data_IF_295847214296
#
_entry.id   IF_295847214296
#
_cell.length_a   1.000
_cell.length_b   1.000
_cell.length_c   1.000
_cell.angle_alpha   90.00
_cell.angle_beta   90.00
_cell.angle_gamma   90.00
#
_symmetry.space_group_name_H-M   'P 1'
#
loop_
_entity.id
_entity.type
_entity.pdbx_description
1 polymer ?
#
# COMPACT_ATOMS: atom_id res chain seq x y z
N UNK A 1 14.20 -4.03 13.01
CA UNK A 1 13.89 -4.09 14.26
C UNK A 1 14.55 -5.33 14.97
N UNK A 2 15.45 -6.05 13.67
CA UNK A 2 16.41 -6.67 14.46
C UNK A 2 17.41 -6.24 15.16
N UNK A 3 17.61 -5.00 15.89
CA UNK A 3 18.82 -4.81 16.72
C UNK A 3 18.50 -3.65 18.10
N UNK A 4 16.68 -4.37 18.43
CA UNK A 4 16.02 -4.14 19.87
C UNK A 4 16.22 -4.97 20.40
N UNK A 5 17.15 -5.29 21.98
CA UNK A 5 17.42 -6.15 22.68
C UNK A 5 16.11 -6.13 23.72
N UNK A 6 15.11 -5.41 23.95
CA UNK A 6 14.26 -5.30 25.01
C UNK A 6 13.09 -5.65 24.57
N UNK A 7 12.79 -7.09 24.76
CA UNK A 7 11.71 -7.56 24.58
C UNK A 7 10.10 -6.86 24.79
N UNK A 8 9.91 -5.96 25.66
CA UNK A 8 8.89 -4.87 25.79
C UNK A 8 8.35 -3.90 24.95
N UNK A 9 9.48 -3.78 24.75
CA UNK A 9 9.87 -2.74 23.42
C UNK A 9 8.97 -2.84 21.95
N UNK A 10 10.18 -4.30 21.52
CA UNK A 10 9.57 -5.41 20.42
C UNK A 10 8.14 -5.23 20.49
N UNK A 11 7.60 -6.04 21.68
CA UNK A 11 5.98 -6.02 21.80
C UNK A 11 5.35 -5.06 21.41
N UNK A 12 5.75 -3.96 21.91
CA UNK A 12 4.88 -2.72 21.92
C UNK A 12 4.68 -2.00 20.41
N UNK A 13 6.20 -2.24 19.93
CA UNK A 13 6.20 -2.00 17.72
C UNK A 13 5.32 -2.46 17.45
N UNK A 14 5.36 -4.00 17.88
CA UNK A 14 3.94 -5.03 17.12
C UNK A 14 2.79 -4.50 17.07
N UNK A 15 2.47 -4.27 18.24
CA UNK A 15 1.01 -3.63 18.57
C UNK A 15 0.42 -2.41 18.27
N UNK A 16 1.97 -1.48 17.86
CA UNK A 16 1.93 -0.26 16.84
C UNK A 16 1.44 -0.47 15.37
N UNK A 17 2.63 -1.40 14.90
CA UNK A 17 2.20 -1.85 13.41
C UNK A 17 1.14 -2.52 13.48
N UNK A 18 -0.02 -2.99 14.61
CA UNK A 18 -1.28 -3.87 14.00
C UNK A 18 -2.56 -3.13 13.97
N UNK A 19 -1.92 -1.43 14.24
CA UNK A 19 -3.18 -0.71 14.47
C UNK A 19 -3.37 -0.49 12.98
N UNK A 20 -2.68 -0.06 11.67
CA UNK A 20 -2.94 -0.22 10.21
C UNK A 20 -3.93 1.20 10.02
N UNK A 21 -3.96 1.97 10.49
CA UNK A 21 -4.25 3.21 10.84
C UNK A 21 -4.74 3.89 8.54
N UNK A 22 -5.72 4.38 8.73
CA UNK A 22 -6.04 4.62 7.34
C UNK A 22 -4.71 5.87 6.78
N UNK A 23 -4.61 6.48 7.48
CA UNK A 23 -3.29 7.86 7.31
C UNK A 23 -2.71 7.70 8.70
N UNK A 24 -1.57 8.26 8.23
CA UNK A 24 -0.42 8.88 9.52
C UNK A 24 0.15 10.18 9.50
N UNK A 25 -0.13 11.34 10.40
CA UNK A 25 0.26 12.53 9.94
C UNK A 25 1.44 12.88 10.65
N UNK A 26 3.03 13.25 10.26
CA UNK A 26 3.69 13.65 11.13
C UNK A 26 4.41 15.11 11.25
N UNK A 27 5.25 15.78 11.70
CA UNK A 27 6.23 16.50 12.24
C UNK A 27 7.23 15.85 11.92
N UNK A 28 7.85 14.61 12.04
CA UNK A 28 9.35 14.13 12.84
C UNK A 28 9.44 14.20 11.40
N UNK A 29 10.98 14.53 11.09
CA UNK A 29 11.93 13.72 9.97
C UNK A 29 12.22 12.41 9.42
N UNK A 30 12.31 11.91 10.60
CA UNK A 30 13.08 10.53 10.41
C UNK A 30 11.97 9.58 9.92
N UNK A 31 12.60 8.34 9.06
CA UNK A 31 11.69 7.18 8.47
C UNK A 31 11.28 6.12 9.41
N UNK A 32 11.54 6.48 10.79
CA UNK A 32 10.40 5.65 11.78
C UNK A 32 9.37 4.99 10.94
N UNK A 33 8.74 5.74 11.21
CA UNK A 33 7.27 5.00 10.44
C UNK A 33 6.73 4.49 9.67
N UNK A 34 7.91 4.42 8.50
CA UNK A 34 8.24 3.79 7.42
C UNK A 34 8.46 2.38 7.38
N UNK A 35 9.08 1.89 8.46
CA UNK A 35 9.69 0.82 8.72
C UNK A 35 8.72 -0.16 10.05
N UNK A 36 8.15 0.83 10.38
CA UNK A 36 6.80 0.34 11.49
C UNK A 36 5.55 -0.60 10.42
N UNK A 37 5.21 0.41 9.88
CA UNK A 37 3.93 0.31 8.92
C UNK A 37 4.57 0.04 7.68
N UNK A 38 4.74 -1.10 7.95
CA UNK A 38 4.94 -2.01 5.94
C UNK A 38 3.68 -1.80 4.80
N UNK A 39 4.37 -1.36 3.70
CA UNK A 39 3.63 -1.19 2.82
C UNK A 39 2.70 0.67 2.27
N UNK A 40 3.26 1.15 3.61
CA UNK A 40 2.60 2.49 3.33
C UNK A 40 3.20 3.78 2.51
N UNK A 41 2.89 4.80 1.98
CA UNK A 41 3.57 5.85 1.05
C UNK A 41 4.40 6.69 2.16
N UNK A 42 5.30 7.24 1.91
CA UNK A 42 5.70 8.74 2.56
C UNK A 42 5.25 9.12 1.37
N UNK A 43 4.28 10.61 1.63
CA UNK A 43 3.69 11.86 1.27
C UNK A 43 4.80 13.10 1.55
N UNK A 44 5.50 13.64 0.75
CA UNK A 44 6.11 14.61 1.00
C UNK A 44 6.03 15.77 0.61
N UNK A 45 5.91 17.01 1.06
CA UNK A 45 5.72 18.23 0.96
C UNK A 45 4.86 18.73 -0.37
N UNK A 46 5.01 19.05 -1.61
CA UNK A 46 4.02 19.42 -2.86
C UNK A 46 3.64 17.95 -3.27
N UNK A 47 4.32 16.65 -3.35
CA UNK A 47 4.10 15.56 -4.24
C UNK A 47 2.65 15.32 -3.79
N UNK A 48 1.92 15.79 -2.71
CA UNK A 48 0.33 15.27 -3.12
C UNK A 48 -0.60 15.89 -3.76
N UNK A 49 0.02 16.55 -4.69
CA UNK A 49 -1.52 17.15 -5.65
C UNK A 49 -0.87 15.98 -7.47
N UNK A 50 -0.02 15.14 -7.11
CA UNK A 50 0.07 14.10 -7.71
C UNK A 50 -1.11 12.99 -7.80
N UNK A 51 -1.56 12.77 -6.86
CA UNK A 51 -2.42 11.58 -6.27
C UNK A 51 -4.00 11.60 -6.07
N UNK A 52 -4.83 12.13 -7.33
CA UNK A 52 -5.72 12.64 -6.88
C UNK A 52 -6.69 11.12 -5.91
N UNK A 53 -6.59 10.14 -5.68
CA UNK A 53 -6.84 9.48 -4.58
C UNK A 53 -6.61 9.29 -3.25
N UNK A 54 -7.67 9.86 -2.32
CA UNK A 54 -7.25 9.47 -1.39
C UNK A 54 -7.69 8.02 -0.72
N UNK A 55 -5.86 7.31 -0.38
CA UNK A 55 -5.67 6.19 -0.13
C UNK A 55 -5.13 5.60 0.69
N UNK A 56 -6.19 4.58 0.90
CA UNK A 56 -5.26 3.80 2.22
C UNK A 56 -4.08 3.84 2.40
N UNK A 57 -3.29 3.88 3.50
CA UNK A 57 -1.95 3.65 4.19
C UNK A 57 -0.51 4.72 3.90
N UNK A 58 -1.02 6.04 3.90
CA UNK A 58 -0.17 7.40 3.11
C UNK A 58 -0.18 7.91 4.78
N UNK A 59 1.30 8.28 4.95
CA UNK A 59 2.19 9.02 5.65
C UNK A 59 2.70 9.92 6.17
N UNK A 60 2.29 11.00 5.97
CA UNK A 60 2.29 12.35 5.78
C UNK A 60 3.62 13.04 6.38
N UNK A 61 4.10 13.46 5.81
CA UNK A 61 5.51 14.19 6.11
C UNK A 61 5.30 15.65 6.35
N UNK A 62 4.55 16.10 7.00
CA UNK A 62 4.09 17.55 6.30
C UNK A 62 4.88 18.64 7.08
N UNK A 63 6.48 18.31 7.31
CA UNK A 63 7.36 19.22 7.58
C UNK A 63 8.82 18.61 7.27
N UNK A 64 8.47 17.74 5.78
CA UNK A 64 9.57 17.18 5.18
C UNK A 64 9.91 16.24 5.74
N UNK A 65 11.09 15.51 5.31
CA UNK A 65 12.05 14.07 5.50
C UNK A 65 12.91 13.81 5.54
N UNK A 66 13.84 13.26 6.23
CA UNK A 66 15.31 13.57 6.27
C UNK A 66 16.05 12.44 4.66
N UNK A 67 15.21 11.75 4.00
CA UNK A 67 15.54 11.64 2.73
C UNK A 67 15.71 12.76 1.37
N UNK A 68 14.99 13.64 1.79
CA UNK A 68 15.04 14.69 0.87
C UNK A 68 14.84 16.22 1.68
N UNK A 69 16.25 16.39 1.74
CA UNK A 69 16.62 17.58 3.17
C UNK A 69 16.47 18.99 2.40
N UNK A 70 15.84 19.04 0.99
CA UNK A 70 15.46 20.30 0.47
C UNK A 70 13.69 20.54 1.25
N UNK A 71 13.23 19.58 1.26
CA UNK A 71 11.83 19.73 1.89
C UNK A 71 11.73 20.05 3.25
N UNK A 72 12.75 20.16 3.93
CA UNK A 72 12.47 20.01 5.54
C UNK A 72 12.06 21.69 5.80
N UNK A 73 11.52 21.73 7.12
CA UNK A 73 10.81 23.11 7.78
C UNK A 73 11.28 22.95 8.68
N UNK A 74 12.72 24.17 8.86
CA UNK A 74 13.40 23.88 10.19
C UNK A 74 13.07 25.90 10.53
N UNK A 75 13.27 26.78 9.70
CA UNK A 75 13.70 28.05 10.05
C UNK A 75 12.54 28.58 9.69
N UNK A 76 12.36 29.66 10.44
CA UNK A 76 10.95 31.01 10.60
C UNK A 76 10.64 31.31 8.91
N UNK A 77 11.92 31.33 7.98
CA UNK A 77 11.31 31.44 6.31
C UNK A 77 10.47 30.43 5.65
N UNK A 78 11.26 28.85 6.20
CA UNK A 78 10.51 27.56 5.79
C UNK A 78 9.26 27.24 6.53
N UNK A 79 8.91 28.21 7.85
CA UNK A 79 7.65 28.29 8.09
C UNK A 79 6.76 29.35 7.56
N UNK A 80 7.02 30.28 7.06
CA UNK A 80 6.03 31.36 5.92
C UNK A 80 5.75 30.36 4.76
N UNK A 81 7.34 30.25 4.13
CA UNK A 81 6.91 29.61 2.83
C UNK A 81 5.88 28.32 3.05
N UNK A 82 5.74 27.29 3.79
CA UNK A 82 4.58 26.39 4.32
C UNK A 82 3.84 26.71 4.47
N UNK A 83 3.30 28.00 5.39
CA UNK A 83 2.09 28.55 5.39
C UNK A 83 1.24 29.47 4.77
N UNK A 84 2.13 29.47 3.57
CA UNK A 84 1.55 29.73 1.89
C UNK A 84 1.13 29.18 1.19
N UNK A 85 1.96 27.57 1.47
CA UNK A 85 2.03 26.32 0.12
C UNK A 85 0.97 25.67 0.90
N UNK A 86 0.53 25.75 2.25
CA UNK A 86 0.24 24.25 3.06
C UNK A 86 -1.89 24.18 2.70
N UNK A 87 -2.11 25.25 1.72
CA UNK A 87 -3.67 25.06 1.91
C UNK A 87 -4.11 24.08 1.58
N UNK A 88 -3.85 23.23 0.61
CA UNK A 88 -4.17 21.88 0.05
C UNK A 88 -3.83 20.71 1.11
N UNK A 89 -2.52 20.39 1.83
CA UNK A 89 -2.35 19.53 3.22
C UNK A 89 -3.79 19.76 4.28
N UNK A 90 -3.78 20.79 4.93
CA UNK A 90 -4.93 21.39 5.65
C UNK A 90 -6.41 21.00 4.88
N UNK A 91 -6.66 20.92 3.80
CA UNK A 91 -7.71 20.87 2.89
C UNK A 91 -7.89 19.07 3.12
N UNK A 92 -6.52 18.41 2.73
CA UNK A 92 -6.71 17.16 2.70
C UNK A 92 -7.51 16.45 4.28
N UNK A 93 -6.53 17.05 5.48
CA UNK A 93 -6.12 16.83 6.39
C UNK A 93 -7.74 16.87 7.20
N UNK A 94 -7.99 18.28 6.82
CA UNK A 94 -9.75 18.46 7.39
C UNK A 94 -10.61 17.25 6.63
N UNK A 95 -10.83 16.48 6.02
CA UNK A 95 -11.19 15.57 5.15
C UNK A 95 -11.18 14.15 6.19
N UNK A 96 -9.58 14.18 6.67
CA UNK A 96 -9.67 12.66 7.40
C UNK A 96 -9.90 13.06 8.91
N UNK A 97 -10.14 14.63 9.32
CA UNK A 97 -10.40 14.70 10.77
C UNK A 97 -12.21 14.51 10.93
N UNK A 98 -12.95 14.95 9.75
CA UNK A 98 -14.13 14.54 9.53
C UNK A 98 -14.58 13.16 8.90
N UNK A 99 -14.22 12.17 8.53
CA UNK A 99 -13.98 11.45 8.45
C UNK A 99 -13.91 10.00 8.81
N UNK A 100 -12.66 9.85 9.78
CA UNK A 100 -11.80 9.61 10.90
C UNK A 100 -11.72 9.95 12.21
N UNK A 101 -12.20 8.95 13.38
CA UNK A 101 -11.59 9.32 14.50
C UNK A 101 -9.98 9.50 14.30
N UNK A 102 -9.30 10.40 14.89
CA UNK A 102 -8.07 10.81 15.22
C UNK A 102 -7.14 10.58 16.58
N UNK A 103 -6.46 9.96 16.77
CA UNK A 103 -5.38 10.33 17.40
C UNK A 103 -4.17 10.84 17.46
N UNK A 104 -3.77 11.66 18.58
CA UNK A 104 -2.96 12.49 18.73
C UNK A 104 -1.72 12.20 20.09
N UNK A 105 -0.36 11.86 19.13
CA UNK A 105 0.71 11.13 20.10
C UNK A 105 1.81 12.50 20.07
N UNK A 106 2.43 12.30 21.22
CA UNK A 106 3.51 13.23 21.00
C UNK A 106 3.49 14.62 20.97
N UNK A 107 2.17 15.30 21.05
CA UNK A 107 2.32 16.44 21.00
C UNK A 107 1.57 17.28 22.38
N UNK A 108 2.33 17.93 22.92
CA UNK A 108 1.37 19.45 23.79
C UNK A 108 -0.24 20.07 22.63
N UNK A 109 -0.86 20.16 23.70
CA UNK A 109 -1.97 21.24 22.23
C UNK A 109 -1.25 23.15 22.76
N UNK A 110 0.05 22.76 23.40
CA UNK A 110 0.60 23.97 22.92
C UNK A 110 1.29 24.40 21.62
N UNK A 111 1.46 23.71 20.45
CA UNK A 111 2.17 23.35 19.69
C UNK A 111 1.38 24.20 18.62
N UNK A 112 1.81 25.25 17.88
CA UNK A 112 1.22 26.23 16.88
C UNK A 112 0.85 25.21 15.63
N UNK A 113 1.60 24.52 15.41
CA UNK A 113 0.98 23.91 14.21
C UNK A 113 -0.17 22.79 13.64
N UNK A 114 -0.28 21.81 15.52
CA UNK A 114 -1.20 21.65 15.83
C UNK A 114 -2.19 22.35 16.31
N UNK A 115 -2.27 23.53 17.19
CA UNK A 115 -3.36 24.47 17.05
C UNK A 115 -4.22 24.79 15.97
N UNK A 116 -3.11 25.42 15.40
CA UNK A 116 -3.93 25.41 13.67
C UNK A 116 -4.67 24.60 13.01
N UNK A 117 -4.27 23.13 13.32
CA UNK A 117 -4.66 22.49 12.43
C UNK A 117 -6.37 22.25 13.43
N UNK A 118 -6.37 22.10 14.64
CA UNK A 118 -7.45 21.60 16.08
C UNK A 118 -8.15 23.18 15.72
N UNK A 119 -8.15 24.14 14.74
CA UNK A 119 -9.02 25.00 14.90
C UNK A 119 -9.71 25.11 13.46
N UNK A 120 -9.19 24.96 12.85
CA UNK A 120 -9.44 24.77 11.43
C UNK A 120 -10.95 23.97 11.29
N UNK A 121 -10.45 22.48 12.36
CA UNK A 121 -11.53 21.85 12.49
C UNK A 121 -12.65 22.14 13.44
N UNK A 122 -12.25 22.25 14.35
CA UNK A 122 -13.11 22.71 15.34
C UNK A 122 -13.98 23.97 15.10
N UNK A 123 -13.97 24.74 14.16
CA UNK A 123 -15.17 25.70 13.56
C UNK A 123 -15.63 24.63 12.67
N UNK A 124 -15.51 23.76 12.14
CA UNK A 124 -15.95 22.52 11.04
C UNK A 124 -16.87 21.85 12.06
N UNK A 125 -16.26 20.62 12.84
CA UNK A 125 -16.98 19.63 13.03
C UNK A 125 -17.63 19.59 14.69
N UNK A 126 -17.16 21.01 15.50
CA UNK A 126 -17.57 21.05 16.89
C UNK A 126 -18.82 20.93 17.01
N UNK A 127 -19.19 20.69 17.88
CA UNK A 127 -20.91 20.52 18.56
C UNK A 127 -20.88 22.48 19.09
N UNK A 128 -22.31 22.16 19.40
CA UNK A 128 -22.83 23.63 19.93
C UNK A 128 -22.08 23.74 21.59
N UNK A 129 -21.19 23.09 21.97
CA UNK A 129 -20.67 22.89 23.50
C UNK A 129 -18.91 23.27 23.04
N UNK A 130 -18.42 23.21 21.44
CA UNK A 130 -16.96 23.25 21.10
C UNK A 130 -16.23 22.09 21.43
N UNK A 131 -17.19 20.75 21.67
CA UNK A 131 -16.30 19.17 21.67
C UNK A 131 -16.15 19.13 19.83
N UNK A 132 -15.32 18.50 19.94
CA UNK A 132 -14.88 17.46 19.30
C UNK A 132 -14.60 16.54 18.95
N UNK A 133 -15.80 15.44 18.66
CA UNK A 133 -15.80 14.07 19.88
C UNK A 133 -15.09 13.10 18.95
N UNK A 134 -14.88 13.56 18.01
CA UNK A 134 -13.50 12.01 17.09
C UNK A 134 -12.09 12.68 17.05
N UNK A 135 -12.08 13.45 18.12
CA UNK A 135 -10.20 13.42 18.14
C UNK A 135 -9.91 13.09 19.97
N UNK A 136 -8.67 12.70 19.52
CA UNK A 136 -8.57 11.82 20.74
C UNK A 136 -6.79 12.44 21.32
N UNK A 137 -6.87 13.35 22.65
CA UNK A 137 -5.20 13.53 22.68
C UNK A 137 -4.88 12.42 23.72
N UNK A 138 -3.93 12.07 23.32
CA UNK A 138 -3.18 10.83 24.21
C UNK A 138 -1.96 11.55 24.74
N UNK A 139 -2.00 11.71 26.32
CA UNK A 139 -1.07 12.15 27.00
C UNK A 139 -0.66 11.43 27.70
N UNK A 140 1.02 11.21 27.50
CA UNK A 140 1.56 10.25 28.38
C UNK A 140 1.73 10.94 29.86
N UNK A 141 2.13 9.63 30.85
CA UNK A 141 1.90 10.28 32.25
C UNK A 141 2.48 9.34 32.70
N UNK A 142 4.02 9.21 33.14
CA UNK A 142 5.25 8.52 33.59
C UNK A 142 4.94 7.82 35.46
N UNK A 143 4.32 9.04 36.20
CA UNK A 143 4.27 8.71 37.22
C UNK A 143 2.61 8.25 37.19
N UNK A 144 2.11 7.54 38.17
CA UNK A 144 1.07 7.08 38.86
C UNK A 144 0.04 7.91 38.96
N UNK A 145 -1.10 8.26 38.19
CA UNK A 145 -2.29 9.06 38.59
C UNK A 145 -2.86 8.96 39.99
N UNK A 146 -2.23 10.17 40.35
CA UNK A 146 -2.99 10.20 42.08
C UNK A 146 -4.44 10.57 41.57
N UNK A 147 -5.03 11.32 40.85
CA UNK A 147 -5.68 11.95 40.62
C UNK A 147 -6.31 12.24 39.26
N UNK A 148 -7.64 10.99 39.16
CA UNK A 148 -7.94 10.69 37.90
C UNK A 148 -8.24 12.27 37.27
N UNK A 149 -7.56 12.47 35.97
CA UNK A 149 -6.96 13.52 35.11
C UNK A 149 -8.37 13.52 34.24
N UNK A 150 -8.56 15.06 34.07
CA UNK A 150 -10.13 15.02 33.06
C UNK A 150 -10.25 14.51 31.42
N UNK A 151 -11.09 13.60 31.03
CA UNK A 151 -11.46 12.69 30.17
C UNK A 151 -11.43 14.14 28.65
N UNK A 152 -11.36 15.02 29.17
CA UNK A 152 -11.41 16.36 28.31
C UNK A 152 -10.53 17.30 28.15
N UNK A 153 -9.79 17.51 27.03
CA UNK A 153 -8.61 18.36 26.87
C UNK A 153 -9.25 19.72 26.58
N UNK A 154 -9.00 21.06 27.27
CA UNK A 154 -9.27 22.07 26.48
C UNK A 154 -8.28 22.94 26.31
N UNK A 155 -8.88 23.72 24.86
CA UNK A 155 -7.74 24.55 24.20
C UNK A 155 -8.45 25.70 23.76
N UNK A 156 -7.41 27.04 23.69
CA UNK A 156 -8.43 28.00 23.11
C UNK A 156 -7.39 28.31 21.82
N UNK A 157 -8.15 28.72 20.75
CA UNK A 157 -7.41 29.39 19.82
C UNK A 157 -8.32 30.29 18.99
N UNK A 158 -8.17 31.64 18.92
CA UNK A 158 -8.53 32.94 18.72
C UNK A 158 -9.73 33.81 19.52
N UNK A 159 -10.19 33.30 20.86
CA UNK A 159 -10.43 33.47 21.67
C UNK A 159 -12.05 32.58 22.06
N UNK A 160 -12.13 31.36 20.58
CA UNK A 160 -12.81 30.14 21.05
C UNK A 160 -12.20 29.04 21.87
N UNK A 161 -13.03 29.11 23.16
CA UNK A 161 -12.56 27.31 23.45
C UNK A 161 -13.20 26.13 22.93
N UNK A 162 -11.93 25.21 22.73
CA UNK A 162 -12.43 23.81 22.21
C UNK A 162 -11.89 22.37 23.02
N UNK A 163 -12.85 21.54 22.97
CA UNK A 163 -12.98 20.29 23.92
C UNK A 163 -12.34 19.24 23.04
N UNK A 164 -11.54 18.19 23.25
CA UNK A 164 -11.08 17.01 22.39
C UNK A 164 -10.80 15.95 23.83
N UNK A 165 -11.40 14.98 23.42
CA UNK A 165 -11.06 13.49 24.60
C UNK A 165 -9.65 13.59 24.96
N UNK A 166 -9.46 13.32 25.66
CA UNK A 166 -8.25 13.17 26.68
C UNK A 166 -8.03 11.61 27.31
N UNK A 167 -6.56 10.86 26.53
CA UNK A 167 -5.92 9.68 27.41
C UNK A 167 -4.54 10.24 27.84
N UNK A 168 -4.98 9.32 28.87
CA UNK A 168 -3.86 9.79 30.22
C UNK A 168 -3.47 8.37 30.46
N UNK A 169 -2.00 8.40 29.59
CA UNK A 169 -0.76 6.70 30.16
C UNK A 169 0.12 7.02 30.14
N UNK A 170 0.73 5.87 31.39
CA UNK A 170 2.20 5.64 31.30
C UNK A 170 2.76 4.26 30.45
N UNK A 171 1.39 3.70 29.68
CA UNK A 171 1.92 2.59 28.76
C UNK A 171 0.79 2.22 27.36
N UNK A 172 1.43 2.83 26.70
CA UNK A 172 1.06 2.80 25.29
C UNK A 172 0.79 1.46 24.76
N UNK A 173 1.16 0.33 24.93
CA UNK A 173 0.58 -1.17 24.73
C UNK A 173 -0.72 -1.39 24.54
N UNK A 174 -1.54 -0.83 26.08
CA UNK A 174 -2.61 -0.90 25.86
C UNK A 174 -3.77 -0.08 25.00
N UNK A 175 -3.28 1.23 24.42
CA UNK A 175 -3.78 1.98 23.42
C UNK A 175 -3.60 1.27 22.58
N UNK A 176 -2.44 0.93 21.90
CA UNK A 176 -2.54 0.29 20.67
C UNK A 176 -3.10 -1.33 20.34
N UNK A 177 -3.07 -1.67 21.53
CA UNK A 177 -3.82 -3.01 21.05
C UNK A 177 -5.30 -2.59 20.80
N UNK A 178 -5.58 -1.79 21.80
CA UNK A 178 -7.10 -0.96 21.35
C UNK A 178 -7.49 -0.40 20.31
N UNK A 179 -6.29 0.24 19.94
CA UNK A 179 -6.68 0.58 18.12
C UNK A 179 -6.19 -0.52 17.06
N UNK A 180 -6.01 -2.01 17.18
CA UNK A 180 -5.45 -2.79 16.36
C UNK A 180 -6.71 -2.81 15.80
N UNK A 181 -6.23 -2.96 14.32
CA UNK A 181 -7.10 -3.46 13.33
C UNK A 181 -7.87 -4.49 13.20
N UNK A 182 -9.02 -4.62 13.62
CA UNK A 182 -9.88 -5.98 13.60
C UNK A 182 -9.91 -7.02 12.93
N UNK A 183 -9.76 -8.13 12.96
CA UNK A 183 -9.28 -9.28 11.82
C UNK A 183 -9.86 -9.23 10.36
N UNK A 184 -10.67 -8.46 10.11
CA UNK A 184 -11.48 -8.23 8.78
C UNK A 184 -10.85 -7.24 7.71
N UNK A 185 -9.78 -6.30 8.19
CA UNK A 185 -9.08 -4.94 7.40
C UNK A 185 -7.40 -5.70 7.40
N UNK A 186 -7.36 -6.99 8.14
CA UNK A 186 -5.91 -7.19 8.20
C UNK A 186 -5.61 -8.41 7.68
N UNK A 187 -6.24 -8.20 6.61
CA UNK A 187 -5.50 -9.15 5.03
C UNK A 187 -5.22 -7.70 3.95
N UNK A 188 -5.80 -6.78 4.30
CA UNK A 188 -5.68 -5.99 3.19
C UNK A 188 -4.31 -5.23 2.98
N UNK A 189 -3.47 -5.65 2.01
CA UNK A 189 -2.20 -4.44 1.92
C UNK A 189 -2.48 -3.25 1.36
N UNK A 190 -1.85 -1.86 1.98
CA UNK A 190 -2.43 -0.82 1.43
C UNK A 190 -1.98 -0.67 0.54
N UNK A 191 -0.99 -0.90 -0.28
CA UNK A 191 -0.36 -0.84 -1.60
C UNK A 191 -0.91 -1.75 -2.77
N UNK A 192 -1.60 -2.61 -2.35
CA UNK A 192 -3.21 -2.72 -3.04
C UNK A 192 -4.24 -2.03 -3.46
N UNK A 193 -4.44 -1.91 -2.16
CA UNK A 193 -5.47 -0.84 -1.90
C UNK A 193 -5.46 0.05 -2.90
N UNK A 194 -4.28 1.25 -2.76
CA UNK A 194 -3.59 2.34 -3.38
C UNK A 194 -3.84 1.77 -5.25
N UNK A 195 -3.25 1.05 -5.60
CA UNK A 195 -2.69 0.37 -7.33
C UNK A 195 -4.13 0.31 -7.17
N UNK A 196 -5.22 -0.23 -6.66
CA UNK A 196 -6.88 -0.60 -6.98
C UNK A 196 -7.42 0.96 -7.16
N UNK A 197 -7.18 1.79 -6.14
CA UNK A 197 -8.40 3.17 -6.46
C UNK A 197 -7.45 4.18 -7.60
N UNK A 198 -6.00 3.83 -7.84
CA UNK A 198 -5.66 4.30 -8.82
C UNK A 198 -5.84 4.00 -10.01
N UNK A 199 -5.79 2.53 -10.10
CA UNK A 199 -6.59 2.22 -11.66
C UNK A 199 -7.86 2.00 -11.52
N UNK A 200 -8.88 2.59 -10.98
CA UNK A 200 -10.51 2.09 -11.04
C UNK A 200 -10.19 3.87 -11.63
N UNK A 201 -9.76 5.02 -10.71
CA UNK A 201 -9.53 6.29 -11.29
C UNK A 201 -9.13 6.71 -12.87
N UNK A 202 -8.15 5.74 -12.72
CA UNK A 202 -7.97 5.66 -14.68
C UNK A 202 -8.24 5.27 -15.87
N UNK A 203 -9.60 3.95 -15.01
CA UNK A 203 -10.30 3.50 -16.20
C UNK A 203 -11.50 4.52 -16.09
N UNK A 204 -12.05 5.41 -15.11
CA UNK A 204 -12.78 6.22 -14.73
C UNK A 204 -12.30 7.65 -15.89
N UNK A 205 -11.74 7.27 -16.00
CA UNK A 205 -10.78 9.42 -16.87
C UNK A 205 -10.74 9.17 -17.91
N UNK A 206 -10.53 7.60 -18.49
CA UNK A 206 -10.37 7.30 -20.05
C UNK A 206 -11.84 6.78 -20.77
N UNK A 207 -12.81 6.46 -20.03
CA UNK A 207 -14.06 6.02 -20.80
C UNK A 207 -14.97 6.74 -20.25
N UNK A 208 -15.36 8.24 -20.61
CA UNK A 208 -16.63 8.80 -20.62
C UNK A 208 -17.10 8.17 -21.92
N UNK A 209 -18.32 7.83 -21.91
CA UNK A 209 -19.59 8.51 -21.89
C UNK A 209 -20.54 7.84 -20.93
N UNK A 210 -21.12 9.44 -20.21
CA UNK A 210 -21.79 9.00 -19.02
C UNK A 210 -23.32 7.78 -19.19
N UNK A 211 -23.65 6.70 -18.04
CA UNK A 211 -24.83 6.05 -18.24
C UNK A 211 -24.90 5.67 -16.46
N UNK A 212 -26.26 6.08 -15.67
CA UNK A 212 -26.13 5.74 -14.33
C UNK A 212 -25.78 4.16 -14.07
N UNK A 213 -24.72 4.36 -13.22
CA UNK A 213 -24.42 2.50 -13.32
C UNK A 213 -24.59 2.48 -11.87
N UNK A 214 -26.03 2.00 -10.96
CA UNK A 214 -26.71 1.69 -10.05
C UNK A 214 -25.63 0.64 -9.89
N UNK A 215 -24.73 0.77 -9.00
CA UNK A 215 -23.88 0.16 -7.91
C UNK A 215 -24.67 -1.24 -7.23
N UNK A 216 -24.71 -2.83 -7.69
CA UNK A 216 -25.45 -3.16 -7.00
C UNK A 216 -24.93 -3.88 -5.73
N UNK A 217 -24.73 -3.38 -4.77
CA UNK A 217 -24.08 -4.03 -3.33
C UNK A 217 -24.25 -5.24 -3.03
N UNK A 218 -25.28 -5.92 -3.33
CA UNK A 218 -25.28 -7.46 -3.54
C UNK A 218 -24.53 -8.27 -4.04
N UNK A 219 -24.38 -7.64 -5.14
CA UNK A 219 -23.17 -8.78 -5.77
C UNK A 219 -21.92 -8.23 -5.30
N UNK A 220 -21.27 -7.06 -5.08
CA UNK A 220 -20.13 -6.81 -4.04
C UNK A 220 -19.81 -7.51 -2.96
N UNK A 221 -20.68 -7.62 -1.85
CA UNK A 221 -20.77 -8.77 -0.88
C UNK A 221 -20.84 -9.94 -0.75
N UNK A 222 -21.44 -10.86 -2.19
CA UNK A 222 -21.30 -11.80 -2.37
C UNK A 222 -19.50 -12.42 -3.26
N UNK A 223 -19.15 -11.69 -3.70
CA UNK A 223 -17.68 -11.57 -4.22
C UNK A 223 -16.71 -11.10 -3.48
N UNK A 224 -16.84 -10.22 -2.21
CA UNK A 224 -15.68 -9.74 -1.83
C UNK A 224 -15.49 -11.62 -0.63
N UNK A 225 -16.19 -12.29 -0.13
CA UNK A 225 -16.54 -13.57 0.52
C UNK A 225 -15.90 -14.69 -0.35
N UNK A 226 -15.30 -14.82 -1.69
CA UNK A 226 -14.66 -15.10 -2.81
C UNK A 226 -13.14 -15.10 -3.04
N UNK A 227 -12.43 -15.18 -2.30
CA UNK A 227 -10.74 -15.03 -2.31
C UNK A 227 -10.53 -14.73 -4.08
N UNK A 228 -11.13 -15.35 -4.65
CA UNK A 228 -10.14 -15.32 -6.29
C UNK A 228 -11.39 -14.98 -7.40
N UNK A 229 -12.47 -14.04 -6.96
CA UNK A 229 -13.00 -13.86 -7.82
C UNK A 229 -13.48 -12.35 -7.65
N UNK A 230 -13.08 -11.41 -6.62
CA UNK A 230 -12.86 -9.88 -6.73
C UNK A 230 -11.84 -9.32 -7.36
N UNK A 231 -10.22 -10.17 -7.65
CA UNK A 231 -9.42 -9.86 -8.29
C UNK A 231 -9.74 -9.98 -10.24
N UNK A 232 -11.08 -10.92 -10.72
CA UNK A 232 -11.39 -11.26 -11.71
C UNK A 232 -12.49 -10.29 -12.36
N UNK A 233 -13.03 -10.15 -11.19
CA UNK A 233 -14.42 -8.53 -11.64
C UNK A 233 -13.55 -7.34 -11.41
N UNK A 234 -12.39 -6.88 -10.81
CA UNK A 234 -11.81 -5.58 -10.77
C UNK A 234 -10.76 -5.51 -12.26
N UNK A 235 -11.07 -6.95 -12.91
CA UNK A 235 -9.70 -7.07 -14.13
C UNK A 235 -8.69 -6.95 -13.20
N UNK A 236 -8.17 -7.34 -12.48
CA UNK A 236 -7.15 -7.78 -11.44
C UNK A 236 -6.91 -9.28 -11.36
N UNK A 237 -7.10 -9.61 -12.95
CA UNK A 237 -6.60 -11.14 -12.58
C UNK A 237 -4.98 -10.72 -12.67
N UNK A 238 -3.97 -11.16 -11.45
CA UNK A 238 -2.79 -11.34 -12.13
C UNK A 238 -2.67 -12.46 -13.84
N UNK A 239 -2.72 -10.87 -14.97
CA UNK A 239 -2.81 -11.81 -15.88
C UNK A 239 -1.84 -12.48 -15.76
N UNK A 240 -1.81 -14.15 -15.57
CA UNK A 240 -0.96 -14.80 -16.45
C UNK A 240 -0.62 -14.79 -17.72
N UNK A 241 -0.51 -13.67 -18.20
CA UNK A 241 -0.88 -12.78 -19.93
C UNK A 241 0.28 -13.95 -20.24
N UNK A 242 -0.04 -14.99 -20.83
CA UNK A 242 0.89 -15.95 -21.57
C UNK A 242 1.90 -15.12 -22.11
N UNK A 243 1.35 -14.31 -22.74
CA UNK A 243 2.32 -13.21 -23.55
C UNK A 243 3.56 -12.67 -22.78
N UNK A 244 3.14 -12.06 -21.24
CA UNK A 244 3.71 -11.90 -20.71
C UNK A 244 5.14 -12.47 -20.08
N UNK A 245 4.37 -13.82 -19.31
CA UNK A 245 5.34 -15.04 -18.94
C UNK A 245 6.41 -15.37 -19.69
N UNK A 246 5.70 -16.00 -21.03
CA UNK A 246 5.88 -16.89 -21.81
C UNK A 246 5.72 -15.90 -23.54
N UNK A 247 6.64 -14.81 -23.76
CA UNK A 247 6.22 -13.93 -24.80
C UNK A 247 6.77 -15.04 -26.25
N UNK A 248 7.13 -15.33 -26.55
CA UNK A 248 8.45 -15.87 -27.48
C UNK A 248 7.09 -17.17 -28.23
N UNK A 249 7.15 -17.19 -29.67
CA UNK A 249 6.89 -18.14 -30.02
C UNK A 249 8.08 -19.34 -30.38
N UNK A 250 8.14 -20.21 -31.15
CA UNK A 250 9.60 -21.10 -31.42
C UNK A 250 10.39 -20.77 -32.49
N UNK A 251 9.47 -20.10 -33.47
CA UNK A 251 10.10 -19.74 -34.15
C UNK A 251 11.41 -18.09 -34.03
N UNK A 252 10.77 -17.64 -32.77
CA UNK A 252 11.23 -16.11 -32.11
C UNK A 252 11.94 -16.86 -31.08
N UNK A 253 12.01 -17.97 -30.65
CA UNK A 253 12.94 -18.49 -29.57
C UNK A 253 14.18 -19.04 -30.72
N UNK A 254 14.20 -19.56 -31.99
CA UNK A 254 14.90 -19.70 -32.72
C UNK A 254 15.91 -18.65 -33.22
N UNK A 255 15.26 -17.47 -33.76
CA UNK A 255 16.15 -16.54 -33.91
C UNK A 255 16.82 -15.96 -33.21
N UNK A 256 16.34 -15.81 -31.40
CA UNK A 256 16.73 -15.75 -30.66
C UNK A 256 18.36 -16.16 -29.81
N UNK A 257 18.27 -17.37 -30.35
CA UNK A 257 19.19 -18.06 -30.26
C UNK A 257 20.31 -18.71 -31.53
N UNK A 258 19.99 -18.01 -32.25
CA UNK A 258 21.07 -17.81 -33.66
C UNK A 258 20.62 -19.31 -34.48
N UNK A 259 19.29 -20.01 -34.37
CA UNK A 259 19.09 -21.24 -35.02
C UNK A 259 18.09 -20.87 -36.49
N UNK A 260 18.04 -21.56 -36.90
CA UNK A 260 17.55 -21.49 -38.54
C UNK A 260 16.36 -21.38 -38.78
N UNK A 261 15.82 -22.45 -37.86
CA UNK A 261 14.62 -22.68 -37.70
C UNK A 261 13.72 -23.01 -36.26
N UNK A 262 12.19 -23.50 -36.14
CA UNK A 262 11.59 -24.17 -35.08
C UNK A 262 12.05 -25.33 -34.99
N UNK A 263 12.57 -26.33 -36.34
CA UNK A 263 12.95 -27.29 -35.96
C UNK A 263 14.10 -27.99 -35.19
N UNK A 264 14.91 -26.83 -35.49
CA UNK A 264 16.23 -27.29 -34.71
C UNK A 264 16.08 -26.67 -33.08
N UNK A 265 15.07 -25.71 -32.89
CA UNK A 265 14.78 -26.00 -31.36
C UNK A 265 14.10 -27.26 -31.14
N UNK A 266 13.25 -28.00 -32.07
CA UNK A 266 12.30 -29.26 -31.37
C UNK A 266 13.74 -29.78 -31.09
N UNK A 267 14.36 -29.93 -31.66
CA UNK A 267 15.43 -31.31 -31.46
C UNK A 267 16.56 -30.98 -30.50
N UNK A 268 16.70 -29.64 -29.79
CA UNK A 268 16.75 -28.97 -28.64
C UNK A 268 15.90 -29.68 -27.13
N UNK A 269 14.58 -29.74 -28.04
CA UNK A 269 13.55 -30.02 -26.43
C UNK A 269 13.52 -31.62 -26.66
N UNK A 270 13.67 -32.15 -27.74
CA UNK A 270 13.89 -33.39 -27.31
C UNK A 270 14.75 -34.21 -26.64
N UNK A 271 15.96 -33.44 -26.93
CA UNK A 271 17.34 -33.91 -26.48
C UNK A 271 17.33 -33.82 -24.69
N UNK A 272 16.95 -32.35 -24.32
CA UNK A 272 16.29 -32.24 -23.13
C UNK A 272 15.68 -33.50 -22.05
N UNK A 273 14.70 -33.90 -23.22
CA UNK A 273 13.33 -34.85 -23.17
C UNK A 273 14.45 -36.56 -22.86
N UNK A 274 15.40 -36.92 -23.60
CA UNK A 274 16.22 -38.21 -23.65
C UNK A 274 16.85 -38.06 -22.80
N UNK A 275 17.32 -37.02 -22.11
CA UNK A 275 19.04 -36.72 -20.67
C UNK A 275 18.07 -36.51 -19.69
N UNK A 276 16.71 -36.02 -19.03
CA UNK A 276 16.32 -35.25 -18.20
C UNK A 276 14.88 -36.07 -17.89
N UNK A 277 14.19 -37.55 -19.00
CA UNK A 277 13.41 -37.98 -18.71
C UNK A 277 12.03 -37.31 -18.80
N UNK A 278 12.26 -35.86 -19.12
CA UNK A 278 10.72 -34.46 -18.68
C UNK A 278 10.60 -34.20 -19.86
N UNK A 279 9.68 -34.22 -20.14
CA UNK A 279 8.97 -33.32 -21.72
C UNK A 279 8.41 -31.87 -21.30
N UNK A 280 9.32 -30.99 -21.45
CA UNK A 280 8.76 -29.59 -21.42
C UNK A 280 7.81 -29.09 -21.60
N UNK A 281 6.84 -29.93 -22.71
CA UNK A 281 5.87 -29.68 -23.23
C UNK A 281 4.35 -30.34 -22.70
N UNK A 282 4.80 -31.34 -21.83
CA UNK A 282 3.65 -32.01 -21.10
C UNK A 282 2.87 -31.33 -20.43
N UNK A 283 2.82 -30.57 -19.92
CA UNK A 283 2.50 -29.42 -18.40
C UNK A 283 2.61 -27.61 -18.98
N UNK A 284 1.77 -27.08 -18.60
CA UNK A 284 2.39 -25.65 -18.87
C UNK A 284 3.13 -25.14 -17.27
N UNK A 285 4.35 -24.78 -17.62
CA UNK A 285 5.40 -24.84 -16.62
C UNK A 285 6.39 -24.19 -17.04
N UNK A 286 7.48 -23.57 -15.92
CA UNK A 286 8.36 -21.97 -16.03
C UNK A 286 9.18 -22.12 -16.80
N UNK A 287 9.00 -22.60 -18.34
CA UNK A 287 9.68 -23.14 -19.52
C UNK A 287 9.05 -22.67 -20.89
N UNK A 288 7.07 -23.67 -20.59
CA UNK A 288 6.22 -23.78 -21.43
C UNK A 288 5.31 -23.42 -20.93
N UNK A 289 4.11 -23.21 -22.59
CA UNK A 289 2.69 -23.32 -21.97
C UNK A 289 2.04 -23.00 -23.30
N UNK A 290 0.73 -23.53 -23.10
CA UNK A 290 -0.19 -24.01 -24.35
C UNK A 290 -1.43 -23.27 -24.44
N UNK A 291 -1.38 -22.24 -25.21
CA UNK A 291 -2.43 -21.38 -25.47
C UNK A 291 -3.75 -21.45 -26.09
N UNK A 292 -4.82 -21.93 -26.29
CA UNK A 292 -5.76 -21.69 -27.04
C UNK A 292 -6.48 -20.73 -27.62
N UNK A 293 -6.28 -21.07 -28.71
CA UNK A 293 -5.98 -19.57 -29.99
C UNK A 293 -7.55 -19.64 -30.65
N UNK A 294 -8.18 -20.43 -30.77
CA UNK A 294 -9.50 -20.62 -31.68
C UNK A 294 -10.50 -21.70 -30.98
N UNK A 295 -11.37 -21.93 -31.27
CA UNK A 295 -12.43 -22.69 -30.84
C UNK A 295 -12.58 -24.19 -30.73
N UNK A 296 -11.93 -24.66 -31.76
CA UNK A 296 -11.21 -26.24 -32.00
C UNK A 296 -10.85 -26.18 -30.93
N UNK A 297 -10.65 -27.82 -30.40
CA UNK A 297 -9.45 -28.17 -28.60
C UNK A 297 -8.30 -28.26 -29.42
N UNK A 298 -8.56 -28.30 -30.79
CA UNK A 298 -7.02 -28.36 -31.54
C UNK A 298 -5.92 -27.29 -31.52
N UNK A 299 -6.71 -25.90 -31.51
CA UNK A 299 -6.44 -24.61 -31.93
C UNK A 299 -5.94 -24.12 -30.67
N UNK A 300 -4.49 -24.71 -30.65
CA UNK A 300 -3.37 -24.09 -29.85
C UNK A 300 -2.03 -23.69 -30.46
N UNK A 301 -2.04 -22.35 -29.50
CA UNK A 301 -0.46 -21.75 -29.87
C UNK A 301 0.50 -22.34 -28.69
N UNK A 302 2.03 -23.03 -28.85
CA UNK A 302 2.75 -22.93 -27.43
C UNK A 302 3.45 -21.71 -27.90
N UNK A 303 3.79 -21.67 -26.65
CA UNK A 303 4.62 -20.28 -25.89
C UNK A 303 5.91 -20.59 -24.83
N UNK A 304 6.59 -20.00 -25.00
CA UNK A 304 8.36 -20.12 -24.55
C UNK A 304 8.65 -18.70 -23.40
N UNK A 305 9.45 -18.96 -22.51
CA UNK A 305 9.55 -17.68 -21.63
C UNK A 305 10.97 -17.66 -21.56
N UNK A 306 11.72 -16.58 -21.22
CA UNK A 306 12.71 -16.08 -21.17
C UNK A 306 13.63 -17.19 -20.44
N UNK A 307 13.11 -18.22 -19.31
CA UNK A 307 14.23 -19.06 -18.58
C UNK A 307 14.18 -20.21 -20.06
N UNK A 308 13.40 -20.54 -20.44
CA UNK A 308 13.59 -21.65 -21.62
C UNK A 308 14.50 -20.91 -22.59
N UNK A 309 14.87 -20.16 -23.22
CA UNK A 309 15.80 -20.06 -23.82
C UNK A 309 16.82 -19.84 -23.49
N UNK A 310 17.50 -19.18 -22.01
CA UNK A 310 18.82 -19.22 -21.28
C UNK A 310 18.76 -21.51 -21.19
N UNK A 311 17.80 -21.62 -20.71
CA UNK A 311 17.88 -23.31 -20.98
C UNK A 311 18.39 -23.93 -22.37
N UNK A 312 17.95 -23.78 -23.38
CA UNK A 312 18.16 -24.04 -24.61
C UNK A 312 19.43 -23.34 -24.88
N UNK A 313 19.93 -22.02 -24.67
CA UNK A 313 21.48 -21.81 -25.81
C UNK A 313 22.36 -22.61 -24.05
N UNK A 314 22.24 -22.54 -23.51
CA UNK A 314 23.05 -24.01 -22.06
C UNK A 314 23.02 -25.38 -22.91
N UNK A 315 22.31 -25.86 -23.62
CA UNK A 315 22.01 -27.05 -23.81
C UNK A 315 22.67 -27.05 -25.49
N UNK A 316 22.27 -25.82 -26.24
CA UNK A 316 22.87 -25.74 -27.73
C UNK A 316 24.85 -25.23 -27.03
N UNK A 317 25.49 -25.06 -26.08
CA UNK A 317 26.84 -25.04 -26.02
C UNK A 317 27.45 -26.37 -25.49
N UNK A 318 26.24 -27.02 -24.76
CA UNK A 318 26.85 -28.11 -24.03
C UNK A 318 27.07 -28.04 -23.13
N UNK A 319 26.89 -27.38 -22.38
CA UNK A 319 26.80 -26.99 -20.82
C UNK A 319 26.10 -27.59 -19.68
N UNK A 320 26.38 -28.02 -18.64
CA UNK A 320 25.85 -28.93 -17.46
C UNK A 320 24.32 -27.98 -17.01
N UNK A 321 23.57 -28.57 -17.33
CA UNK A 321 22.22 -27.51 -16.72
C UNK A 321 21.54 -28.58 -16.18
N UNK A 322 20.38 -28.16 -15.33
CA UNK A 322 19.57 -28.98 -14.30
C UNK A 322 18.56 -28.14 -14.30
N UNK A 323 17.27 -28.73 -14.66
CA UNK A 323 15.74 -28.38 -14.73
C UNK A 323 15.31 -27.73 -13.07
N UNK A 324 14.58 -26.82 -13.09
CA UNK A 324 14.42 -26.40 -12.21
C UNK A 324 12.94 -27.08 -11.71
N UNK A 325 12.34 -26.81 -10.39
CA UNK A 325 11.06 -27.57 -10.25
C UNK A 325 9.81 -27.35 -11.22
N UNK A 326 9.16 -27.93 -11.51
CA UNK A 326 8.26 -28.10 -12.48
C UNK A 326 6.78 -27.89 -11.55
N UNK A 327 6.76 -26.39 -11.17
CA UNK A 327 5.33 -26.73 -10.27
C UNK A 327 4.11 -27.00 -10.99
N UNK A 328 2.96 -27.45 -10.52
CA UNK A 328 1.47 -27.47 -11.20
C UNK A 328 1.09 -26.34 -10.80
#
# INVERSE_FOLDING_TARGET
MSTISDKKIVAELGDLAAIKPHAIITTNYDCFLEKVFDGYEPIIGQTILRYNTSSFGEIFHIHGDVSTPESLVLTKSDYADWNMKKKYVSAKLLTYFAEHPVFIFGYGLGDPNVKSILRDIGEIVADDSGLIPNVFHVVWRPSPIEKLPPDQAVFSVDGREFRIKAIHTGDLSWVFRALRSRAAISSINPKLVRALAARTMKLIRHDIPFGEVQVNYDVLERVADEKDHLPNLLGITSVSNPNQSHPFTLTQVAKRIGLRNWNQVSKLINRIKDETGTDLRSTDNRYHCRIKTGTKDSSATRKWSHEAIELFKKVKVGDPYQLGPMDL
#
